data_IF_174719050125
#
_entry.id   IF_174719050125
#
_cell.length_a   1.000
_cell.length_b   1.000
_cell.length_c   1.000
_cell.angle_alpha   90.00
_cell.angle_beta   90.00
_cell.angle_gamma   90.00
#
_symmetry.space_group_name_H-M   'P 1'
#
loop_
_entity.id
_entity.type
_entity.pdbx_description
1 polymer ?
#
# COMPACT_ATOMS: atom_id res chain seq x y z
N UNK A 1 -36.47 26.96 -49.32
CA UNK A 1 -35.87 27.50 -47.95
C UNK A 1 -35.99 26.83 -46.51
N UNK A 2 -37.36 26.39 -46.76
CA UNK A 2 -37.49 25.92 -44.96
C UNK A 2 -36.39 24.94 -44.50
N UNK A 3 -36.44 23.82 -45.61
CA UNK A 3 -35.81 22.55 -44.95
C UNK A 3 -34.26 22.35 -44.58
N UNK A 4 -33.76 24.10 -45.61
CA UNK A 4 -31.97 24.34 -44.95
C UNK A 4 -32.21 24.80 -43.55
N UNK A 5 -33.48 25.63 -42.83
CA UNK A 5 -33.13 26.19 -41.99
C UNK A 5 -33.96 24.89 -40.91
N UNK A 6 -34.51 24.00 -41.04
CA UNK A 6 -34.53 22.75 -40.19
C UNK A 6 -33.70 22.07 -40.23
N UNK A 7 -32.57 21.87 -40.83
CA UNK A 7 -31.43 21.15 -40.83
C UNK A 7 -30.29 21.98 -40.12
N UNK A 8 -30.43 23.04 -40.03
CA UNK A 8 -29.32 23.95 -39.43
C UNK A 8 -29.70 23.62 -38.24
N UNK A 9 -30.92 23.78 -37.85
CA UNK A 9 -31.74 23.89 -36.38
C UNK A 9 -31.48 22.31 -35.20
N UNK A 10 -31.66 21.31 -36.26
CA UNK A 10 -31.36 19.96 -35.86
C UNK A 10 -30.15 20.18 -35.21
N UNK A 11 -29.44 20.53 -36.37
CA UNK A 11 -27.33 19.87 -36.32
C UNK A 11 -27.32 21.35 -34.60
N UNK A 12 -28.00 22.36 -34.58
CA UNK A 12 -27.36 23.01 -33.83
C UNK A 12 -27.52 22.68 -32.54
N UNK A 13 -28.97 21.78 -31.92
CA UNK A 13 -29.56 21.04 -31.26
C UNK A 13 -28.12 20.14 -30.76
N UNK A 14 -28.38 18.95 -31.93
CA UNK A 14 -27.70 17.98 -31.53
C UNK A 14 -25.95 18.53 -31.30
N UNK A 15 -25.31 19.31 -31.47
CA UNK A 15 -24.15 20.02 -31.11
C UNK A 15 -24.54 20.49 -29.71
N UNK A 16 -24.64 21.25 -29.46
CA UNK A 16 -25.41 21.51 -27.96
C UNK A 16 -25.43 20.46 -26.81
N UNK A 17 -26.22 19.22 -27.49
CA UNK A 17 -26.56 17.92 -26.32
C UNK A 17 -25.37 17.27 -26.21
N UNK A 18 -24.10 17.09 -27.79
CA UNK A 18 -23.07 16.42 -27.67
C UNK A 18 -22.18 17.03 -26.33
N UNK A 19 -21.87 18.70 -26.42
CA UNK A 19 -21.58 19.44 -26.06
C UNK A 19 -21.58 19.19 -24.30
N UNK A 20 -22.60 19.23 -23.76
CA UNK A 20 -23.55 19.41 -22.65
C UNK A 20 -23.10 17.54 -22.36
N UNK A 21 -23.28 16.69 -23.02
CA UNK A 21 -22.62 15.19 -22.78
C UNK A 21 -21.34 15.63 -21.83
N UNK A 22 -20.31 15.52 -22.98
CA UNK A 22 -18.87 16.08 -23.15
C UNK A 22 -18.67 16.73 -21.57
N UNK A 23 -19.39 18.10 -20.92
CA UNK A 23 -18.73 18.35 -20.21
C UNK A 23 -19.53 17.57 -18.91
N UNK A 24 -20.54 17.29 -18.91
CA UNK A 24 -21.40 16.14 -18.02
C UNK A 24 -20.41 14.72 -17.68
N UNK A 25 -19.84 14.36 -18.49
CA UNK A 25 -18.65 13.01 -18.49
C UNK A 25 -17.67 13.78 -17.71
N UNK A 26 -17.02 14.88 -18.32
CA UNK A 26 -15.49 15.28 -17.45
C UNK A 26 -15.92 15.55 -16.05
N UNK A 27 -16.98 16.49 -15.58
CA UNK A 27 -17.57 16.76 -14.34
C UNK A 27 -17.50 15.24 -13.52
N UNK A 28 -18.07 14.04 -13.77
CA UNK A 28 -18.80 12.79 -13.57
C UNK A 28 -17.17 12.38 -13.25
N UNK A 29 -16.42 12.60 -14.38
CA UNK A 29 -14.54 11.78 -13.84
C UNK A 29 -13.88 12.44 -13.01
N UNK A 30 -14.39 13.85 -12.85
CA UNK A 30 -13.55 15.17 -12.04
C UNK A 30 -14.12 14.47 -10.53
N UNK A 31 -15.60 13.99 -10.49
CA UNK A 31 -16.17 13.68 -8.96
C UNK A 31 -15.43 12.46 -8.52
N UNK A 32 -15.06 11.73 -9.92
CA UNK A 32 -14.67 10.31 -9.50
C UNK A 32 -13.47 9.74 -8.82
N UNK A 33 -12.82 11.03 -9.52
CA UNK A 33 -10.98 11.35 -9.07
C UNK A 33 -10.97 12.04 -7.60
N UNK A 34 -12.38 12.91 -7.18
CA UNK A 34 -11.49 13.29 -6.02
C UNK A 34 -12.11 12.69 -4.95
N UNK A 35 -13.57 11.49 -5.04
CA UNK A 35 -14.51 11.00 -3.95
C UNK A 35 -13.80 9.59 -4.18
N UNK A 36 -13.54 8.88 -5.20
CA UNK A 36 -12.95 7.43 -5.52
C UNK A 36 -11.65 7.50 -5.79
N UNK A 37 -10.75 8.65 -6.02
CA UNK A 37 -9.20 8.22 -6.31
C UNK A 37 -9.82 7.61 -7.85
N UNK A 38 -10.20 7.68 -8.45
CA UNK A 38 -10.52 6.79 -9.95
C UNK A 38 -10.45 7.61 -10.83
N UNK A 39 -9.73 7.60 -12.22
CA UNK A 39 -10.15 7.06 -13.75
C UNK A 39 -8.90 8.67 -13.66
N UNK A 40 -9.13 9.49 -14.95
CA UNK A 40 -7.97 10.37 -14.83
C UNK A 40 -7.37 11.88 -14.14
N UNK A 41 -8.91 11.85 -13.18
CA UNK A 41 -8.44 13.06 -12.37
C UNK A 41 -8.36 12.46 -10.83
N UNK A 42 -7.64 10.96 -10.45
CA UNK A 42 -7.55 10.43 -9.51
C UNK A 42 -6.09 11.71 -8.81
N UNK A 43 -5.51 12.21 -9.22
CA UNK A 43 -4.82 13.15 -8.74
C UNK A 43 -5.91 14.05 -7.61
N UNK A 44 -6.96 14.37 -8.45
CA UNK A 44 -7.44 15.68 -7.47
C UNK A 44 -8.21 15.47 -5.95
N UNK A 45 -8.11 14.08 -5.64
CA UNK A 45 -8.12 13.34 -4.11
C UNK A 45 -7.14 13.39 -3.27
N UNK A 46 -5.75 14.54 -3.60
CA UNK A 46 -4.94 15.25 -2.83
C UNK A 46 -5.19 16.19 -2.36
N UNK A 47 -6.04 16.96 -3.09
CA UNK A 47 -7.19 18.33 -2.62
C UNK A 47 -7.91 17.70 -1.38
N UNK A 48 -8.88 16.65 -1.22
CA UNK A 48 -9.55 16.37 0.27
C UNK A 48 -8.63 15.92 1.11
N UNK A 49 -7.20 15.11 0.84
CA UNK A 49 -6.25 14.90 1.78
C UNK A 49 -5.24 16.27 2.38
N UNK A 50 -5.22 16.95 1.18
CA UNK A 50 -3.96 17.84 2.05
C UNK A 50 -4.46 18.92 3.17
N UNK A 51 -6.32 18.47 2.88
CA UNK A 51 -6.99 19.23 4.23
C UNK A 51 -7.51 18.32 5.52
N UNK A 52 -6.71 16.99 5.46
CA UNK A 52 -6.95 16.49 6.75
C UNK A 52 -5.86 16.94 7.71
N UNK A 53 -6.34 16.91 9.50
CA UNK A 53 -5.19 17.73 10.41
C UNK A 53 -4.03 16.97 10.34
N UNK A 54 -4.17 15.27 9.87
CA UNK A 54 -3.14 14.99 10.26
C UNK A 54 -2.06 15.06 9.05
N UNK A 55 -2.48 15.13 8.20
CA UNK A 55 -1.47 15.55 6.89
C UNK A 55 -1.08 17.08 6.94
N UNK A 56 -0.76 17.66 8.08
CA UNK A 56 -0.08 19.19 8.04
C UNK A 56 0.87 19.38 8.27
N UNK A 57 1.97 20.18 8.12
CA UNK A 57 2.74 20.75 7.39
C UNK A 57 3.87 19.86 8.50
N UNK A 58 3.75 20.10 9.72
CA UNK A 58 4.19 19.26 10.96
C UNK A 58 4.72 18.18 11.26
N UNK A 59 4.11 17.32 10.13
CA UNK A 59 4.13 15.87 9.96
C UNK A 59 4.56 15.64 8.65
N UNK A 60 5.42 17.11 8.01
CA UNK A 60 6.35 16.13 6.48
C UNK A 60 7.65 15.64 7.32
N UNK A 61 8.12 14.87 6.36
CA UNK A 61 9.45 14.08 6.47
C UNK A 61 10.54 14.88 6.27
N UNK A 62 10.67 16.59 5.62
CA UNK A 62 11.37 17.59 6.21
C UNK A 62 11.67 18.14 8.21
N UNK A 63 10.76 17.79 8.33
CA UNK A 63 10.45 18.54 9.80
C UNK A 63 11.04 17.08 10.60
N UNK A 64 11.56 15.72 10.42
CA UNK A 64 11.72 14.80 11.04
C UNK A 64 13.18 14.72 11.29
N UNK A 65 13.47 14.58 12.28
CA UNK A 65 14.82 14.25 12.74
C UNK A 65 15.33 13.40 12.42
N UNK A 66 17.04 13.07 11.78
CA UNK A 66 17.66 12.18 11.76
C UNK A 66 18.18 11.50 13.12
N UNK A 67 18.14 10.18 13.33
CA UNK A 67 18.38 9.37 14.71
C UNK A 67 20.15 9.58 14.50
N UNK A 68 20.70 9.82 15.72
CA UNK A 68 22.07 9.82 15.75
C UNK A 68 22.87 8.66 15.97
N UNK A 69 21.74 7.40 16.32
CA UNK A 69 22.39 5.96 16.12
C UNK A 69 21.13 5.15 15.80
N UNK A 70 21.25 4.15 14.90
CA UNK A 70 20.29 3.23 14.29
C UNK A 70 21.35 2.26 14.11
N UNK A 71 20.05 0.89 14.29
CA UNK A 71 20.76 -0.36 13.89
C UNK A 71 20.30 -0.68 12.03
N UNK A 72 19.57 0.32 11.54
CA UNK A 72 19.38 0.35 9.91
C UNK A 72 20.19 1.24 9.36
N UNK A 73 20.93 1.81 9.84
CA UNK A 73 21.82 2.80 9.37
C UNK A 73 22.64 2.38 8.05
N UNK A 74 22.60 3.26 7.30
CA UNK A 74 23.06 2.90 5.35
C UNK A 74 22.75 1.59 4.90
N UNK A 75 21.68 0.80 5.75
CA UNK A 75 20.69 0.12 4.70
C UNK A 75 19.95 0.04 3.35
N UNK A 76 20.07 -0.44 2.62
CA UNK A 76 18.61 -0.32 1.48
C UNK A 76 17.57 -1.49 1.36
N UNK A 77 16.95 -0.71 1.42
CA UNK A 77 15.27 -1.17 2.13
C UNK A 77 14.48 -1.57 1.06
N UNK A 78 13.51 -2.58 0.42
CA UNK A 78 12.76 -2.52 -0.86
C UNK A 78 11.62 -2.77 0.23
N UNK A 79 10.75 -2.15 -0.32
CA UNK A 79 9.42 -1.64 -0.12
C UNK A 79 8.27 -2.64 -1.00
N UNK A 80 7.04 -3.38 -1.00
CA UNK A 80 6.53 -3.92 -1.93
C UNK A 80 5.03 -3.87 -1.25
N UNK A 81 4.12 -3.34 -1.92
CA UNK A 81 2.69 -2.88 -1.31
C UNK A 81 1.87 -2.04 -2.45
N UNK A 82 0.72 -1.34 -1.56
CA UNK A 82 -0.55 -1.18 -2.49
C UNK A 82 -0.31 0.58 -1.99
N UNK A 83 -2.16 1.01 -0.96
CA UNK A 83 -2.09 2.34 -0.92
C UNK A 83 -1.35 3.14 0.12
N UNK A 84 -1.23 1.45 1.00
CA UNK A 84 -1.04 2.16 2.43
C UNK A 84 0.79 2.05 2.24
N UNK A 85 1.69 0.91 1.65
CA UNK A 85 2.88 1.31 1.38
C UNK A 85 3.37 2.56 0.26
N UNK A 86 2.08 2.98 -0.57
CA UNK A 86 2.34 3.77 -1.18
C UNK A 86 1.83 5.61 -0.34
N UNK A 87 1.34 5.09 0.56
CA UNK A 87 0.91 6.38 1.12
C UNK A 87 -0.11 7.41 0.82
N UNK A 88 -1.35 6.45 0.37
CA UNK A 88 -2.58 7.50 -0.90
C UNK A 88 -3.43 8.22 -0.32
N UNK A 89 -3.52 8.54 1.25
CA UNK A 89 -4.12 8.91 1.93
C UNK A 89 -3.19 10.44 2.50
N UNK A 90 -2.10 10.02 2.29
CA UNK A 90 -0.91 11.05 3.16
C UNK A 90 0.01 11.58 2.11
N UNK A 91 -0.43 11.91 1.23
CA UNK A 91 0.37 12.97 -0.03
C UNK A 91 1.46 12.24 -0.67
N UNK A 92 1.22 10.96 -0.29
CA UNK A 92 2.45 9.47 -1.20
C UNK A 92 3.87 9.80 -0.13
N UNK A 93 3.33 9.77 1.22
CA UNK A 93 4.15 9.87 2.07
C UNK A 93 3.84 8.87 3.08
N UNK A 94 4.20 7.55 3.43
CA UNK A 94 4.23 6.48 4.19
C UNK A 94 5.15 6.22 5.32
N UNK A 95 5.28 5.68 6.08
CA UNK A 95 6.18 4.94 7.15
C UNK A 95 7.81 4.71 6.33
N UNK A 96 7.66 4.23 4.85
CA UNK A 96 8.96 4.20 4.26
C UNK A 96 9.61 5.56 4.32
N UNK A 97 9.16 6.89 3.86
CA UNK A 97 9.88 8.46 4.51
C UNK A 97 10.51 8.03 5.67
N UNK A 98 9.59 7.85 6.58
CA UNK A 98 10.08 8.53 7.62
C UNK A 98 11.19 7.79 8.48
N UNK A 99 10.81 6.14 7.90
CA UNK A 99 11.73 5.13 8.29
C UNK A 99 13.55 5.40 7.92
N UNK A 100 13.27 5.67 6.43
CA UNK A 100 14.28 6.28 5.74
C UNK A 100 15.24 7.19 6.28
N UNK A 101 14.45 8.81 6.71
CA UNK A 101 14.31 9.94 6.98
C UNK A 101 15.59 9.76 8.42
N UNK A 102 14.40 8.75 9.16
CA UNK A 102 14.85 9.04 11.03
C UNK A 102 16.09 8.31 10.45
N UNK A 103 16.26 6.56 9.91
CA UNK A 103 17.69 5.78 9.85
C UNK A 103 18.55 5.68 9.06
N UNK A 104 18.37 6.77 8.23
CA UNK A 104 19.34 7.23 7.40
C UNK A 104 19.37 5.89 6.39
N UNK A 105 18.72 5.14 5.55
CA UNK A 105 18.43 4.48 4.77
C UNK A 105 18.34 4.68 3.48
N UNK A 106 18.38 3.79 2.56
CA UNK A 106 18.24 4.24 1.09
C UNK A 106 16.85 3.41 0.84
N UNK A 107 16.43 3.14 -0.11
CA UNK A 107 14.98 2.15 -0.59
C UNK A 107 14.17 2.42 -1.40
N UNK A 108 14.32 0.95 -2.42
CA UNK A 108 12.68 1.11 -3.25
C UNK A 108 11.90 0.92 -3.07
N UNK A 109 11.13 1.91 -3.38
CA UNK A 109 9.30 1.81 -2.96
C UNK A 109 8.77 1.48 -4.07
N UNK A 110 8.34 -0.03 -4.45
CA UNK A 110 7.58 -0.59 -5.27
C UNK A 110 6.06 -0.98 -5.07
N UNK A 111 5.22 0.66 -5.01
CA UNK A 111 3.59 1.08 -4.32
C UNK A 111 2.50 1.28 -5.38
N UNK A 112 1.87 0.43 -5.56
CA UNK A 112 0.51 1.19 -6.30
C UNK A 112 -0.76 0.29 -5.50
N UNK A 113 -1.62 1.93 -5.73
CA UNK A 113 -2.86 1.54 -4.96
C UNK A 113 -3.88 0.77 -5.74
N UNK A 114 -4.64 0.20 -5.02
CA UNK A 114 -5.39 -0.95 -5.46
C UNK A 114 -5.14 -2.19 -5.85
N UNK A 115 -4.07 -2.42 -5.45
CA UNK A 115 -3.43 -3.79 -6.57
C UNK A 115 -3.00 -5.04 -5.31
N UNK A 116 -3.09 -6.10 -5.73
CA UNK A 116 -3.55 -7.23 -4.88
C UNK A 116 -1.99 -7.82 -4.68
N UNK A 117 -2.08 -9.04 -3.83
CA UNK A 117 -0.95 -10.10 -3.47
C UNK A 117 -0.84 -11.24 -4.76
N UNK A 118 -2.39 -11.76 -5.29
CA UNK A 118 -2.90 -12.35 -6.05
C UNK A 118 -2.32 -12.10 -7.40
N UNK A 119 -1.83 -12.96 -8.07
CA UNK A 119 -1.47 -12.81 -9.83
C UNK A 119 -2.02 -12.17 -10.88
N UNK A 120 -3.12 -11.18 -10.82
CA UNK A 120 -4.35 -10.88 -11.73
C UNK A 120 -3.41 -10.08 -12.57
N UNK A 121 -1.87 -10.04 -13.12
CA UNK A 121 -1.28 -9.71 -14.69
C UNK A 121 -0.52 -8.29 -14.01
N UNK A 122 -0.61 -7.21 -15.12
CA UNK A 122 0.67 -6.18 -15.02
C UNK A 122 0.48 -5.92 -13.93
N UNK A 123 -0.10 -5.51 -13.15
CA UNK A 123 0.16 -4.47 -11.57
C UNK A 123 0.13 -5.53 -10.38
N UNK A 124 0.10 -6.68 -10.40
CA UNK A 124 -0.04 -7.30 -9.15
C UNK A 124 1.35 -7.19 -8.78
N UNK A 125 1.03 -7.31 -6.83
CA UNK A 125 2.81 -7.29 -6.34
C UNK A 125 3.47 -8.10 -6.68
N UNK A 126 3.25 -9.50 -7.94
CA UNK A 126 4.28 -10.36 -7.90
C UNK A 126 5.01 -9.75 -9.33
N UNK A 127 4.19 -9.20 -10.43
CA UNK A 127 4.55 -9.37 -11.56
C UNK A 127 4.99 -7.62 -11.12
N UNK A 128 5.16 -6.44 -10.50
CA UNK A 128 5.84 -5.89 -9.84
C UNK A 128 7.31 -6.10 -9.52
N UNK A 129 6.99 -6.98 -8.49
CA UNK A 129 8.46 -7.59 -8.06
C UNK A 129 9.51 -8.18 -8.88
N UNK A 130 8.81 -9.01 -9.93
CA UNK A 130 9.83 -9.58 -11.15
C UNK A 130 10.08 -8.55 -11.98
N UNK A 131 9.50 -7.30 -12.23
CA UNK A 131 9.67 -6.04 -12.76
C UNK A 131 11.35 -5.19 -12.30
N UNK A 132 11.35 -5.97 -10.84
CA UNK A 132 12.83 -5.01 -10.19
C UNK A 132 14.05 -5.62 -10.67
N UNK A 133 15.07 -4.39 -10.69
CA UNK A 133 16.39 -4.94 -10.90
C UNK A 133 16.98 -6.11 -10.21
N UNK A 134 16.85 -7.58 -11.03
CA UNK A 134 17.67 -9.02 -10.32
C UNK A 134 18.90 -8.64 -9.83
N UNK A 135 20.10 -7.89 -10.17
CA UNK A 135 20.94 -7.43 -9.81
C UNK A 135 21.31 -6.39 -8.41
N UNK A 136 20.20 -5.64 -8.23
CA UNK A 136 20.24 -4.55 -7.05
C UNK A 136 20.50 -5.94 -5.66
N UNK A 137 20.75 -5.11 -5.00
CA UNK A 137 21.69 -5.22 -3.31
C UNK A 137 20.34 -4.78 -2.95
N UNK A 138 19.67 -5.63 -1.63
CA UNK A 138 18.76 -5.44 -0.77
C UNK A 138 18.99 -5.90 0.83
N UNK A 139 19.48 -5.38 1.74
CA UNK A 139 19.36 -5.71 3.13
C UNK A 139 18.26 -6.30 3.80
N UNK A 140 17.18 -5.88 3.27
CA UNK A 140 15.57 -6.45 3.75
C UNK A 140 14.77 -6.35 2.80
N UNK A 141 13.74 -6.94 2.54
CA UNK A 141 12.78 -7.00 1.97
C UNK A 141 11.32 -6.85 2.49
N UNK A 142 10.58 -5.90 2.38
CA UNK A 142 9.42 -5.34 3.31
C UNK A 142 8.27 -5.45 2.55
N UNK A 143 7.38 -6.34 2.98
CA UNK A 143 5.84 -6.55 1.67
C UNK A 143 4.72 -6.38 2.76
N UNK A 144 3.74 -6.12 2.31
CA UNK A 144 2.61 -5.54 2.81
C UNK A 144 1.73 -6.65 2.43
N UNK A 145 1.00 -7.47 3.81
CA UNK A 145 0.02 -7.88 3.72
C UNK A 145 -1.45 -7.32 3.06
N UNK A 146 -1.77 -7.00 1.92
CA UNK A 146 -2.68 -6.42 0.98
C UNK A 146 -4.00 -6.58 1.61
N UNK A 147 -4.54 -5.11 1.68
CA UNK A 147 -5.93 -5.03 2.10
C UNK A 147 -6.80 -5.22 1.29
N UNK A 148 -6.73 -5.18 -0.28
CA UNK A 148 -7.06 -5.24 -1.60
C UNK A 148 -7.69 -6.83 -1.72
N UNK A 149 -7.27 -7.84 -1.05
CA UNK A 149 -7.18 -9.07 -1.46
C UNK A 149 -8.09 -9.55 -0.67
N UNK A 150 -8.29 -8.55 0.84
CA UNK A 150 -9.93 -9.29 1.36
C UNK A 150 -10.64 -8.49 1.09
N UNK A 151 -11.00 -6.88 0.42
CA UNK A 151 -11.80 -6.58 0.31
C UNK A 151 -12.43 -6.85 -1.29
N UNK A 152 -11.43 -7.13 -1.88
CA UNK A 152 -11.82 -8.13 -3.57
C UNK A 152 -12.41 -9.50 -3.31
N UNK A 153 -12.38 -9.64 -1.97
CA UNK A 153 -12.73 -11.19 -1.85
C UNK A 153 -11.70 -12.72 -2.63
N UNK A 154 -10.83 -12.23 -2.90
CA UNK A 154 -9.39 -13.33 -3.63
C UNK A 154 -9.42 -14.00 -2.40
N UNK A 155 -9.58 -15.61 -3.22
CA UNK A 155 -9.21 -16.33 -2.63
C UNK A 155 -7.98 -16.82 -1.54
N UNK A 156 -8.05 -16.99 -0.47
CA UNK A 156 -7.18 -17.36 0.77
C UNK A 156 -5.85 -18.54 -0.11
N UNK A 157 -6.38 -19.71 -0.76
CA UNK A 157 -5.86 -20.80 -0.42
C UNK A 157 -5.82 -21.36 0.47
N UNK A 158 -4.75 -22.62 0.89
CA UNK A 158 -4.20 -22.88 1.86
C UNK A 158 -2.34 -22.99 1.50
N UNK A 159 -2.07 -22.78 3.15
CA UNK A 159 -0.26 -22.76 3.18
C UNK A 159 0.05 -24.60 2.67
N UNK A 160 0.76 -24.18 1.49
CA UNK A 160 1.29 -25.39 0.76
C UNK A 160 2.63 -26.45 1.67
N UNK A 161 1.92 -27.51 1.42
CA UNK A 161 3.23 -28.79 2.00
C UNK A 161 4.58 -28.40 2.19
N UNK A 162 5.50 -28.71 3.08
CA UNK A 162 7.03 -29.31 3.08
C UNK A 162 7.46 -29.40 1.61
N UNK A 163 8.63 -28.61 1.37
CA UNK A 163 9.40 -28.97 -0.28
C UNK A 163 8.01 -28.59 -1.29
N UNK A 164 7.16 -28.02 -1.68
CA UNK A 164 6.64 -27.51 -2.03
C UNK A 164 7.43 -26.13 -2.82
N UNK A 165 7.33 -26.30 -4.58
CA UNK A 165 8.69 -25.84 -5.36
C UNK A 165 7.51 -24.72 -6.57
N UNK A 166 6.17 -25.23 -6.57
CA UNK A 166 5.04 -24.40 -7.46
C UNK A 166 3.91 -24.10 -6.57
N UNK A 167 3.72 -22.73 -6.74
CA UNK A 167 2.81 -22.12 -5.52
C UNK A 167 1.20 -21.75 -6.73
N UNK A 168 0.08 -21.75 -6.15
CA UNK A 168 -0.96 -21.12 -6.41
C UNK A 168 -0.90 -20.22 -6.93
N UNK A 169 -0.03 -18.90 -7.13
CA UNK A 169 -0.10 -17.15 -6.81
C UNK A 169 -1.70 -16.89 -7.48
N UNK A 170 -2.97 -17.43 -7.77
CA UNK A 170 -3.79 -16.70 -8.08
C UNK A 170 -4.75 -16.68 -6.32
N UNK A 171 -4.21 -17.64 -5.29
CA UNK A 171 -4.49 -17.51 -4.25
C UNK A 171 -3.59 -16.36 -3.18
N UNK A 172 -3.96 -16.27 -1.86
CA UNK A 172 -3.27 -15.27 -0.95
C UNK A 172 -2.12 -16.20 -0.58
N UNK A 173 -2.41 -17.54 0.03
CA UNK A 173 -1.51 -17.71 0.42
C UNK A 173 -0.53 -18.38 -0.35
N UNK A 174 -0.38 -18.96 -1.88
CA UNK A 174 0.10 -19.23 -3.02
C UNK A 174 0.80 -17.86 -3.23
N UNK A 175 0.36 -16.78 -3.20
CA UNK A 175 1.33 -15.72 -3.50
C UNK A 175 2.24 -14.85 -2.55
N UNK A 176 1.89 -15.25 -1.22
CA UNK A 176 2.79 -14.97 -0.16
C UNK A 176 3.94 -15.85 -0.19
N UNK A 177 4.06 -17.20 -0.64
CA UNK A 177 5.26 -18.39 -0.40
C UNK A 177 5.41 -18.34 -1.73
N UNK A 178 5.38 -17.80 -2.87
CA UNK A 178 6.23 -17.34 -3.94
C UNK A 178 6.82 -16.06 -3.73
N UNK A 179 5.92 -15.33 -3.31
CA UNK A 179 7.16 -13.89 -3.35
C UNK A 179 8.25 -14.32 -2.00
N UNK A 180 8.05 -15.03 -1.02
CA UNK A 180 9.13 -15.26 -0.18
C UNK A 180 10.45 -16.30 -0.89
N UNK A 181 9.75 -17.34 -1.77
CA UNK A 181 10.68 -18.12 -2.81
C UNK A 181 11.53 -17.03 -3.58
N UNK A 182 10.77 -16.34 -4.35
CA UNK A 182 11.60 -15.18 -5.23
C UNK A 182 12.56 -14.61 -4.75
N UNK A 183 11.99 -13.64 -3.29
CA UNK A 183 13.01 -12.49 -2.83
C UNK A 183 14.19 -13.44 -2.93
N UNK A 184 13.92 -14.37 -1.99
CA UNK A 184 15.07 -15.31 -1.34
C UNK A 184 15.94 -15.65 -2.47
N UNK A 185 15.99 -16.27 -3.51
CA UNK A 185 16.15 -17.11 -4.77
C UNK A 185 17.29 -15.66 -5.43
N UNK A 186 16.29 -14.89 -5.57
CA UNK A 186 17.09 -13.94 -6.65
C UNK A 186 17.58 -12.87 -6.01
N UNK A 187 17.61 -12.10 -4.80
CA UNK A 187 18.46 -11.27 -3.89
C UNK A 187 18.85 -11.62 -2.71
N UNK A 188 18.65 -13.07 -2.04
CA UNK A 188 18.98 -13.71 -0.92
C UNK A 188 19.34 -12.45 -0.16
N UNK A 189 17.95 -11.91 0.81
CA UNK A 189 17.96 -11.36 1.33
C UNK A 189 16.87 -11.49 2.66
N UNK A 190 16.66 -11.04 3.85
CA UNK A 190 15.41 -11.52 4.83
C UNK A 190 14.07 -10.73 4.18
N UNK A 191 12.82 -11.59 4.05
CA UNK A 191 11.78 -11.23 4.30
C UNK A 191 11.21 -10.78 5.38
N UNK A 192 10.29 -9.74 5.19
CA UNK A 192 9.94 -9.41 6.01
C UNK A 192 8.07 -9.42 5.99
N UNK A 193 7.14 -9.46 6.57
CA UNK A 193 5.44 -9.30 6.29
C UNK A 193 5.57 -8.11 7.03
N UNK A 194 4.32 -6.93 6.81
CA UNK A 194 3.31 -6.38 7.57
C UNK A 194 2.12 -6.46 6.82
N UNK A 195 1.20 -6.08 8.68
CA UNK A 195 -0.45 -6.43 8.18
C UNK A 195 -0.87 -4.55 8.46
N UNK A 196 -1.63 -4.51 8.27
CA UNK A 196 -2.61 -3.07 8.23
C UNK A 196 -2.59 -2.93 10.12
N UNK A 197 -2.94 -1.89 10.56
CA UNK A 197 -3.49 -1.70 11.98
C UNK A 197 -4.81 -2.38 11.82
N UNK A 198 -5.75 -2.62 13.06
CA UNK A 198 -6.95 -3.19 13.62
C UNK A 198 -8.05 -2.21 12.17
N UNK A 199 -8.84 -3.10 11.42
CA UNK A 199 -10.18 -2.80 10.91
C UNK A 199 -10.95 -3.89 10.87
N UNK A 200 -12.08 -4.02 10.88
CA UNK A 200 -13.16 -5.22 11.46
C UNK A 200 -13.28 -5.32 9.95
N UNK A 201 -12.56 -6.93 9.55
CA UNK A 201 -12.62 -7.43 8.40
C UNK A 201 -12.22 -9.00 8.39
N UNK A 202 -13.38 -9.73 8.68
CA UNK A 202 -12.99 -11.17 8.63
C UNK A 202 -12.21 -12.04 7.73
N UNK A 203 -12.34 -11.39 6.32
CA UNK A 203 -11.12 -11.80 5.50
C UNK A 203 -9.85 -11.44 5.30
N UNK A 204 -9.51 -10.32 6.22
CA UNK A 204 -8.37 -9.69 6.23
C UNK A 204 -7.62 -10.42 7.70
N UNK A 205 -8.69 -10.79 8.56
CA UNK A 205 -8.36 -11.91 9.40
C UNK A 205 -7.60 -13.09 9.42
N UNK A 206 -8.33 -13.68 8.49
CA UNK A 206 -8.01 -15.34 8.17
C UNK A 206 -6.77 -15.32 6.86
N UNK A 207 -6.64 -14.01 6.21
CA UNK A 207 -4.96 -14.05 5.44
C UNK A 207 -3.64 -13.53 6.93
N UNK A 208 -4.25 -13.07 8.01
CA UNK A 208 -3.19 -12.95 8.98
C UNK A 208 -3.01 -14.07 9.65
N UNK A 209 -4.14 -14.74 9.90
CA UNK A 209 -3.88 -15.89 11.11
C UNK A 209 -2.93 -17.22 9.95
N UNK A 210 -3.45 -16.91 8.09
CA UNK A 210 -2.56 -17.80 7.41
C UNK A 210 -1.28 -17.48 7.04
N UNK A 211 -0.53 -15.80 7.30
CA UNK A 211 0.71 -15.30 7.26
C UNK A 211 1.43 -15.89 8.34
N UNK A 212 0.98 -15.85 9.69
CA UNK A 212 1.59 -16.63 10.71
C UNK A 212 2.11 -18.15 10.46
N UNK A 213 1.19 -18.56 9.87
CA UNK A 213 1.43 -20.25 9.53
C UNK A 213 2.26 -19.79 8.52
N UNK A 214 2.52 -19.04 7.22
CA UNK A 214 3.80 -19.49 6.69
C UNK A 214 5.12 -18.55 7.59
N UNK A 215 4.82 -17.90 8.42
CA UNK A 215 5.78 -17.55 9.27
C UNK A 215 6.47 -18.17 9.89
N UNK A 216 5.95 -19.19 10.25
CA UNK A 216 6.74 -20.54 10.92
C UNK A 216 7.10 -21.53 10.19
N UNK A 217 6.80 -21.94 8.74
CA UNK A 217 7.23 -22.58 7.97
C UNK A 217 8.23 -22.40 7.50
N UNK A 218 8.67 -20.19 7.04
CA UNK A 218 9.97 -20.45 6.42
C UNK A 218 9.97 -19.15 7.25
N UNK A 219 10.10 -19.32 8.50
CA UNK A 219 11.18 -17.98 9.49
C UNK A 219 11.29 -16.71 9.01
N UNK A 220 10.50 -16.28 8.34
CA UNK A 220 10.18 -14.79 8.02
C UNK A 220 9.89 -13.75 8.84
N UNK A 221 9.77 -12.49 8.55
CA UNK A 221 9.52 -11.85 9.52
C UNK A 221 7.88 -11.77 9.67
N UNK A 222 7.44 -10.93 10.77
CA UNK A 222 6.02 -10.53 10.40
C UNK A 222 5.83 -9.58 11.65
N UNK A 223 5.28 -8.19 11.21
CA UNK A 223 5.51 -7.13 11.82
C UNK A 223 3.62 -7.12 11.87
N UNK A 224 3.06 -7.98 13.06
CA UNK A 224 1.74 -8.14 13.36
C UNK A 224 0.99 -6.88 13.75
N UNK A 225 0.55 -5.69 12.98
CA UNK A 225 -0.39 -4.37 13.63
C UNK A 225 -1.60 -4.90 13.60
N UNK A 226 -1.57 -5.63 13.48
CA UNK A 226 -3.63 -6.32 13.01
C UNK A 226 -3.68 -6.49 14.40
N UNK A 227 -3.09 -7.75 14.88
CA UNK A 227 -3.46 -8.52 16.38
C UNK A 227 -2.87 -7.43 17.13
N UNK A 228 -1.97 -6.85 17.36
CA UNK A 228 -1.28 -6.15 18.60
C UNK A 228 -2.30 -4.91 18.88
N UNK A 229 -2.59 -5.41 20.40
CA UNK A 229 -3.98 -4.96 21.08
C UNK A 229 -3.54 -3.25 21.36
N UNK A 230 -1.87 -3.10 21.89
CA UNK A 230 -1.63 -2.03 22.47
C UNK A 230 -1.25 -0.93 21.26
N UNK A 231 -0.89 -1.43 20.43
CA UNK A 231 -1.15 -0.82 19.01
C UNK A 231 -1.73 -0.25 18.86
N UNK A 232 -3.33 -1.12 18.62
CA UNK A 232 -4.73 -0.60 18.20
C UNK A 232 -5.39 -0.09 19.26
N UNK A 233 -4.64 0.46 21.02
CA UNK A 233 -5.50 1.40 21.96
C UNK A 233 -5.04 2.54 21.94
N UNK A 234 -5.55 3.16 20.57
CA UNK A 234 -5.23 4.67 20.85
C UNK A 234 -6.81 5.53 21.05
N UNK A 235 -6.68 6.90 21.31
CA UNK A 235 -8.00 6.73 21.25
C UNK A 235 -8.82 8.07 20.28
N UNK A 236 -9.95 8.26 20.51
CA UNK A 236 -10.97 8.59 19.07
C UNK A 236 -10.47 9.82 18.57
N UNK A 237 -10.09 10.81 19.17
CA UNK A 237 -8.92 11.81 19.09
C UNK A 237 -7.38 11.38 18.26
N UNK A 238 -6.91 10.43 18.94
CA UNK A 238 -5.91 10.15 18.28
C UNK A 238 -6.15 9.07 16.59
N UNK A 239 -7.46 8.55 16.30
CA UNK A 239 -7.50 7.91 15.76
C UNK A 239 -8.25 9.13 14.31
N UNK A 240 -9.21 9.86 14.61
CA UNK A 240 -9.21 11.45 13.91
C UNK A 240 -8.07 12.12 13.27
N UNK A 241 -7.01 11.76 14.03
CA UNK A 241 -6.27 12.76 13.51
C UNK A 241 -4.98 11.91 12.69
N UNK A 242 -5.13 10.33 12.95
CA UNK A 242 -4.04 9.72 11.97
C UNK A 242 -4.55 8.60 11.29
N UNK A 243 -6.23 8.34 10.97
CA UNK A 243 -6.35 7.85 9.90
C UNK A 243 -7.37 8.44 8.98
N UNK A 244 -7.21 8.43 7.44
CA UNK A 244 -7.82 9.49 6.78
C UNK A 244 -9.61 8.51 6.65
N UNK A 245 -9.88 7.21 6.88
CA UNK A 245 -10.40 6.35 6.68
C UNK A 245 -10.49 4.87 7.41
N UNK A 246 -11.03 3.80 7.58
CA UNK A 246 -10.44 2.46 8.44
C UNK A 246 -9.16 1.67 8.08
N UNK A 247 -8.39 1.77 6.63
CA UNK A 247 -7.52 1.47 6.02
C UNK A 247 -6.54 2.54 6.11
N UNK A 248 -6.35 3.25 5.48
CA UNK A 248 -5.33 4.15 5.68
C UNK A 248 -5.26 5.25 6.46
N UNK A 249 -3.30 5.25 6.70
CA UNK A 249 -3.28 6.07 7.54
C UNK A 249 -2.79 8.03 7.41
N UNK A 250 -3.13 8.94 7.62
CA UNK A 250 -2.78 10.34 7.44
C UNK A 250 -1.14 10.13 8.17
N UNK A 251 -0.54 11.37 7.50
CA UNK A 251 1.58 11.72 7.80
C UNK A 251 1.37 11.33 9.16
N UNK A 252 0.56 11.74 9.52
CA UNK A 252 0.73 11.82 11.61
C UNK A 252 0.35 10.35 12.26
N UNK A 253 -0.56 9.58 10.90
CA UNK A 253 -0.44 8.44 11.87
C UNK A 253 0.61 7.35 11.23
N UNK A 254 1.26 7.83 10.60
CA UNK A 254 2.37 7.21 9.90
C UNK A 254 4.00 7.51 10.52
N UNK A 255 3.96 8.81 10.81
CA UNK A 255 5.46 9.59 11.87
C UNK A 255 4.85 8.90 13.42
N UNK A 256 3.76 9.07 13.95
CA UNK A 256 3.73 9.51 15.06
C UNK A 256 3.22 8.00 16.12
N UNK A 257 2.74 6.66 15.28
CA UNK A 257 1.87 5.51 15.00
C UNK A 257 2.52 4.42 14.95
N UNK A 258 2.58 4.14 13.50
CA UNK A 258 3.43 2.92 12.79
C UNK A 258 4.72 2.49 12.78
N UNK A 259 5.06 4.66 11.91
CA UNK A 259 7.15 4.31 12.17
C UNK A 259 8.11 4.06 13.64
N UNK A 260 7.38 4.34 14.59
CA UNK A 260 7.45 3.34 16.25
C UNK A 260 7.91 2.16 15.87
N UNK A 261 6.15 1.46 15.88
CA UNK A 261 6.37 0.05 16.03
C UNK A 261 6.85 -0.49 14.57
N UNK A 262 6.66 -0.12 13.69
CA UNK A 262 7.55 -0.67 12.45
C UNK A 262 9.66 -0.62 12.95
N UNK A 263 10.17 0.38 13.14
CA UNK A 263 11.49 0.54 13.59
C UNK A 263 11.71 -0.50 14.71
N UNK A 264 11.00 -0.43 15.78
CA UNK A 264 10.90 -1.34 17.10
C UNK A 264 11.09 -2.84 16.12
N UNK A 265 10.06 -2.69 15.93
CA UNK A 265 10.28 -4.84 15.19
C UNK A 265 11.37 -5.09 14.23
N UNK A 266 11.69 -3.93 13.30
CA UNK A 266 13.23 -4.24 12.19
C UNK A 266 14.22 -3.99 13.01
N UNK A 267 14.35 -3.31 13.90
CA UNK A 267 15.32 -3.17 14.99
C UNK A 267 15.86 -4.67 15.66
N UNK A 268 14.93 -5.24 15.77
CA UNK A 268 14.75 -6.54 16.50
C UNK A 268 15.11 -7.67 15.96
N UNK A 269 14.35 -7.72 14.65
CA UNK A 269 14.68 -8.26 13.64
C UNK A 269 15.78 -8.52 12.76
N UNK A 270 16.13 -7.67 12.64
CA UNK A 270 18.01 -7.03 11.66
C UNK A 270 18.85 -7.83 13.12
N UNK A 271 18.54 -7.42 14.48
CA UNK A 271 19.63 -7.69 15.51
C UNK A 271 19.55 -9.38 15.73
N UNK A 272 18.71 -10.13 15.34
CA UNK A 272 18.52 -11.65 14.95
C UNK A 272 19.18 -12.04 13.61
N UNK A 273 18.86 -11.70 12.72
CA UNK A 273 19.05 -12.26 11.66
C UNK A 273 20.22 -11.57 10.60
N UNK A 274 20.42 -10.56 10.64
CA UNK A 274 22.20 -9.56 10.29
C UNK A 274 23.30 -9.41 10.86
#
# INVERSE_FOLDING_TARGET
>A
MSNVKSKKKIAIIISCVCAGLAVFIVVWLMICGYLWTWGPFSGMANLRFKNLQGNGEQYSVENVEELDESPLNGMNICYLGSSVTYGASSLQTSFVEYIAKRNNTTYVKEAVSGTTLVDEGINSYISRMQSLDKDAHFDVFVCQLSTNDATQNKALGEVSADGTTEFDTHTVCGAIEYIITYVTQTWNCPVVFYTNSYYQSEPYAAMVDALKEIQQKYGIGVIDLYTDEEFNDISDEQRSLYMADDIHPTKAGYLEWWTPKMEEYLYDFIGQNI
#
